data_IF_734066937960
#
_entry.id   IF_734066937960
#
_cell.length_a   1.000
_cell.length_b   1.000
_cell.length_c   1.000
_cell.angle_alpha   90.00
_cell.angle_beta   90.00
_cell.angle_gamma   90.00
#
_symmetry.space_group_name_H-M   'P 1'
#
loop_
_entity.id
_entity.type
_entity.pdbx_description
1 polymer ?
#
# COMPACT_ATOMS: atom_id res chain seq x y z
N UNK A 1 -4.03 0.61 20.77
CA UNK A 1 -4.11 0.11 21.82
C UNK A 1 -5.01 0.29 23.06
N UNK A 2 -6.63 0.81 21.79
CA UNK A 2 -7.48 0.95 23.08
C UNK A 2 -8.19 0.00 24.25
N UNK A 3 -7.98 -1.24 23.49
CA UNK A 3 -8.11 -2.13 24.37
C UNK A 3 -7.38 -2.52 25.85
N UNK A 4 -6.24 -1.89 25.68
CA UNK A 4 -4.98 -2.08 26.75
C UNK A 4 -5.66 -0.67 27.87
N UNK A 5 -5.71 0.49 27.46
CA UNK A 5 -6.25 1.60 27.73
C UNK A 5 -7.42 1.87 28.49
N UNK A 6 -8.83 0.81 28.42
CA UNK A 6 -9.71 0.79 28.86
C UNK A 6 -10.22 0.10 29.67
N UNK A 7 -8.71 -1.23 30.12
CA UNK A 7 -8.82 -2.12 31.40
C UNK A 7 -8.95 -1.35 32.37
N UNK A 8 -10.18 -1.46 33.62
CA UNK A 8 -10.69 -0.91 34.49
C UNK A 8 -9.32 -1.15 35.96
N UNK A 9 -8.47 -2.23 35.57
CA UNK A 9 -8.04 -3.00 36.53
C UNK A 9 -6.41 -2.57 36.11
N UNK A 10 -5.66 -1.54 36.69
CA UNK A 10 -4.12 -1.65 36.83
C UNK A 10 -3.41 -2.54 36.62
N UNK A 11 -2.69 -2.32 35.50
CA UNK A 11 -1.63 -3.49 34.93
C UNK A 11 -2.14 -4.97 34.62
N UNK A 12 -3.29 -5.03 34.09
CA UNK A 12 -3.90 -6.29 33.56
C UNK A 12 -3.70 -6.70 32.34
N UNK A 13 -3.36 -5.94 31.64
CA UNK A 13 -2.55 -6.30 29.83
C UNK A 13 -1.15 -5.40 29.74
N UNK A 14 -0.29 -6.43 29.97
CA UNK A 14 0.90 -5.93 29.63
C UNK A 14 1.41 -6.50 28.08
N UNK A 15 2.22 -5.51 27.96
CA UNK A 15 2.88 -5.42 26.64
C UNK A 15 4.40 -6.62 26.72
N UNK A 16 4.22 -7.73 26.68
CA UNK A 16 5.36 -8.62 27.20
C UNK A 16 6.09 -9.08 25.79
N UNK A 17 6.97 -9.35 25.23
CA UNK A 17 7.35 -10.01 24.26
C UNK A 17 7.57 -11.41 24.39
N UNK A 18 7.50 -12.02 23.38
CA UNK A 18 7.19 -13.37 23.51
C UNK A 18 8.36 -14.50 24.15
N UNK A 19 10.06 -13.79 24.05
CA UNK A 19 11.01 -13.77 24.14
C UNK A 19 11.92 -13.83 25.50
N UNK A 20 10.90 -12.52 26.25
CA UNK A 20 11.56 -12.42 27.51
C UNK A 20 10.03 -12.09 28.46
N UNK A 21 10.41 -12.27 29.86
CA UNK A 21 9.13 -11.85 30.77
C UNK A 21 9.43 -10.53 31.04
N UNK A 22 10.05 -9.58 30.74
CA UNK A 22 9.98 -8.02 31.00
C UNK A 22 8.73 -7.27 30.34
N UNK A 23 7.81 -6.26 30.59
CA UNK A 23 7.21 -5.57 30.45
C UNK A 23 8.03 -4.29 29.81
N UNK A 24 6.91 -3.86 29.15
CA UNK A 24 7.48 -2.65 28.10
C UNK A 24 6.00 -1.92 28.09
N UNK A 25 6.68 -0.34 28.46
CA UNK A 25 5.70 0.42 28.33
C UNK A 25 5.02 1.04 26.86
N UNK A 26 4.15 0.89 26.89
CA UNK A 26 3.33 1.44 25.35
C UNK A 26 3.70 2.63 24.88
N UNK A 27 4.46 3.66 25.70
CA UNK A 27 5.10 4.84 24.51
C UNK A 27 5.70 4.90 24.03
N UNK A 28 6.70 3.93 24.99
CA UNK A 28 8.57 3.38 24.52
C UNK A 28 8.04 2.26 23.05
N UNK A 29 6.89 1.05 23.18
CA UNK A 29 7.04 0.65 21.85
C UNK A 29 6.12 1.50 20.80
N UNK A 30 5.36 2.69 21.20
CA UNK A 30 5.11 3.30 19.52
C UNK A 30 6.12 4.20 18.92
N UNK A 31 7.10 4.79 20.25
CA UNK A 31 8.16 5.54 19.65
C UNK A 31 8.65 4.50 18.98
N UNK A 32 9.34 3.23 19.36
CA UNK A 32 10.27 2.38 18.70
C UNK A 32 9.60 1.91 16.95
N UNK A 33 8.17 1.07 17.26
CA UNK A 33 7.80 1.11 15.86
C UNK A 33 7.87 2.73 14.98
N UNK A 34 7.58 3.59 15.31
CA UNK A 34 7.86 4.91 14.47
C UNK A 34 9.00 5.55 14.10
N UNK A 35 10.28 5.31 15.18
CA UNK A 35 11.91 5.14 15.00
C UNK A 35 11.94 3.98 14.04
N UNK A 36 11.69 2.85 14.04
CA UNK A 36 12.15 1.54 13.29
C UNK A 36 11.26 2.08 10.94
N UNK A 37 10.26 2.17 11.80
CA UNK A 37 9.74 3.11 10.52
C UNK A 37 10.67 4.06 9.70
N UNK A 38 10.98 4.94 10.55
CA UNK A 38 11.04 5.90 9.77
C UNK A 38 12.91 5.44 9.18
N UNK A 39 13.46 5.14 10.66
CA UNK A 39 14.77 4.33 10.36
C UNK A 39 15.06 3.17 8.65
N UNK A 40 13.84 2.38 8.39
CA UNK A 40 13.68 1.91 7.29
C UNK A 40 13.74 2.57 5.97
N UNK A 41 12.88 3.46 5.96
CA UNK A 41 12.86 4.43 5.10
C UNK A 41 13.65 5.44 4.95
N UNK A 42 14.38 5.78 6.03
CA UNK A 42 16.05 6.29 5.48
C UNK A 42 17.03 5.63 4.62
N UNK A 43 17.06 4.09 5.32
CA UNK A 43 18.27 3.28 5.15
C UNK A 43 17.73 3.46 3.96
N UNK A 44 16.66 2.95 2.98
CA UNK A 44 15.81 2.76 1.84
C UNK A 44 16.47 4.10 1.09
N UNK A 45 16.23 5.52 1.48
CA UNK A 45 16.68 6.58 0.61
C UNK A 45 18.26 6.58 0.68
N UNK A 46 18.69 6.43 1.79
CA UNK A 46 20.44 6.95 1.85
C UNK A 46 20.99 5.70 1.10
N UNK A 47 20.60 4.59 0.91
CA UNK A 47 21.05 3.35 0.11
C UNK A 47 20.92 3.59 -1.46
N UNK A 48 19.89 4.47 -2.00
CA UNK A 48 19.29 4.89 -3.46
C UNK A 48 18.55 3.34 -3.90
N UNK A 49 17.74 3.24 -2.67
CA UNK A 49 17.11 1.49 -3.30
C UNK A 49 15.29 2.26 -3.21
N UNK A 50 15.14 3.84 -2.19
CA UNK A 50 13.98 4.16 -2.85
C UNK A 50 13.41 5.25 -3.87
N UNK A 51 14.79 5.86 -4.35
CA UNK A 51 14.17 6.36 -5.62
C UNK A 51 13.59 5.31 -6.73
N UNK A 52 12.95 6.01 -7.99
CA UNK A 52 12.66 5.61 -8.88
C UNK A 52 12.94 5.61 -10.11
N UNK A 53 13.69 4.30 -11.11
CA UNK A 53 14.16 4.29 -12.17
C UNK A 53 13.52 5.50 -13.42
N UNK A 54 12.31 5.83 -12.94
CA UNK A 54 11.20 6.20 -14.40
C UNK A 54 11.47 7.58 -14.65
N UNK A 55 11.72 8.38 -15.79
CA UNK A 55 12.27 9.38 -15.83
C UNK A 55 11.11 10.30 -15.96
N UNK A 56 11.46 11.96 -15.25
CA UNK A 56 10.08 12.77 -16.05
C UNK A 56 9.32 12.71 -17.08
N UNK A 57 10.20 12.32 -17.81
CA UNK A 57 9.42 12.65 -18.94
C UNK A 57 8.43 11.14 -19.52
N UNK A 58 8.69 10.24 -19.08
CA UNK A 58 8.48 8.58 -18.85
C UNK A 58 6.99 8.98 -17.90
N UNK A 59 6.93 9.80 -16.83
CA UNK A 59 6.17 9.88 -16.06
C UNK A 59 4.65 10.94 -16.81
N UNK A 60 5.36 11.88 -17.59
CA UNK A 60 4.72 12.38 -18.18
C UNK A 60 3.86 11.33 -19.79
N UNK A 61 4.53 10.84 -19.93
CA UNK A 61 3.99 10.05 -20.98
C UNK A 61 3.39 8.50 -20.54
N UNK A 62 3.02 7.91 -19.18
CA UNK A 62 2.37 6.89 -18.86
C UNK A 62 1.40 7.69 -17.73
N UNK A 63 1.24 8.98 -17.82
CA UNK A 63 0.33 9.99 -16.92
C UNK A 63 -0.82 9.68 -18.40
N UNK A 64 -0.43 10.14 -19.65
CA UNK A 64 -1.17 10.72 -20.80
C UNK A 64 -2.22 9.27 -21.24
N UNK A 65 -1.18 8.17 -20.96
CA UNK A 65 -1.58 6.75 -21.17
C UNK A 65 -2.30 6.01 -19.81
N UNK A 66 -2.45 6.71 -19.07
CA UNK A 66 -3.06 6.12 -17.69
C UNK A 66 -4.42 5.26 -17.90
N UNK A 67 -5.10 5.62 -18.77
CA UNK A 67 -6.38 4.91 -19.03
C UNK A 67 -5.80 3.54 -20.12
N UNK A 68 -5.04 3.39 -20.70
CA UNK A 68 -4.33 2.38 -21.43
C UNK A 68 -3.67 0.96 -20.89
N UNK A 69 -3.30 1.43 -20.01
CA UNK A 69 -2.42 0.96 -18.72
C UNK A 69 -2.93 0.64 -18.03
N UNK A 70 -4.40 0.75 -17.12
CA UNK A 70 -5.22 0.25 -16.56
C UNK A 70 -6.09 -1.19 -16.66
N UNK A 71 -6.42 -1.59 -15.55
CA UNK A 71 -7.81 -2.63 -16.08
C UNK A 71 -8.54 -1.74 -15.59
N UNK A 72 -10.17 -2.77 -16.61
CA UNK A 72 -11.46 -2.35 -16.54
C UNK A 72 -11.66 -1.53 -14.89
N UNK A 73 -12.47 -0.10 -15.34
CA UNK A 73 -12.75 0.72 -13.91
C UNK A 73 -13.87 0.90 -14.12
N UNK A 74 -14.54 0.28 -14.83
CA UNK A 74 -16.48 0.43 -14.95
C UNK A 74 -16.95 -0.60 -15.64
N UNK A 75 -18.27 -0.91 -15.43
CA UNK A 75 -18.96 -1.91 -15.33
C UNK A 75 -19.22 -1.99 -17.00
N UNK A 76 -19.18 -0.56 -17.93
CA UNK A 76 -19.10 -0.45 -19.02
C UNK A 76 -18.09 -1.06 -19.92
N UNK A 77 -16.92 -0.90 -19.11
CA UNK A 77 -15.38 -2.07 -19.68
C UNK A 77 -15.54 -3.19 -19.48
N UNK A 78 -15.79 -3.83 -18.45
CA UNK A 78 -16.26 -5.26 -18.32
C UNK A 78 -17.53 -5.39 -19.27
N UNK A 79 -18.17 -4.90 -19.75
CA UNK A 79 -19.21 -5.43 -20.33
C UNK A 79 -18.80 -5.26 -22.19
N UNK A 80 -18.03 -4.18 -22.51
CA UNK A 80 -16.75 -4.48 -23.86
C UNK A 80 -15.73 -5.31 -23.59
N UNK A 81 -15.53 -6.27 -23.00
CA UNK A 81 -14.29 -7.27 -22.90
C UNK A 81 -14.94 -8.00 -23.08
N UNK A 82 -16.03 -8.47 -22.42
CA UNK A 82 -16.99 -9.74 -22.37
C UNK A 82 -16.99 -9.98 -23.68
N UNK A 83 -17.67 -9.17 -24.10
CA UNK A 83 -18.20 -8.78 -26.01
C UNK A 83 -17.19 -9.19 -26.79
N UNK A 84 -15.94 -8.99 -26.40
CA UNK A 84 -14.72 -8.78 -27.24
C UNK A 84 -14.09 -10.85 -27.32
N UNK A 85 -13.83 -10.92 -25.92
CA UNK A 85 -14.00 -12.34 -26.04
C UNK A 85 -15.05 -13.30 -26.28
N UNK A 86 -16.24 -12.96 -26.59
CA UNK A 86 -17.13 -13.66 -26.91
C UNK A 86 -16.84 -13.50 -28.50
N UNK A 87 -16.79 -12.41 -29.02
CA UNK A 87 -16.71 -12.48 -31.04
C UNK A 87 -15.45 -12.94 -31.15
N UNK A 88 -14.71 -12.31 -30.30
CA UNK A 88 -13.05 -12.35 -31.41
C UNK A 88 -12.57 -10.67 -31.62
N UNK A 89 -13.64 -10.10 -31.92
CA UNK A 89 -13.36 -8.71 -32.59
C UNK A 89 -13.19 -7.70 -31.74
N UNK A 90 -11.36 -7.41 -32.11
CA UNK A 90 -11.27 -6.39 -31.42
C UNK A 90 -11.35 -4.76 -31.50
N UNK A 91 -12.28 -4.96 -32.62
CA UNK A 91 -13.08 -3.43 -33.87
C UNK A 91 -14.24 -3.08 -32.72
N UNK A 92 -14.62 -3.76 -32.22
CA UNK A 92 -16.23 -3.22 -31.20
C UNK A 92 -15.19 -2.03 -30.22
N UNK A 93 -14.32 -1.60 -30.36
CA UNK A 93 -13.57 -0.20 -30.02
C UNK A 93 -13.84 1.14 -30.73
N UNK A 94 -14.22 0.97 -31.80
CA UNK A 94 -13.67 2.36 -32.78
C UNK A 94 -15.12 3.03 -33.40
N UNK A 95 -16.72 2.11 -32.60
CA UNK A 95 -17.98 2.58 -33.30
C UNK A 95 -18.90 2.87 -32.45
N UNK A 96 -18.01 4.08 -31.70
CA UNK A 96 -18.97 5.13 -30.85
C UNK A 96 -18.62 6.58 -31.62
#
# INVERSE_FOLDING_TARGET
MSCVDVCPVKDTLQLKPQFTKKTFDKKWVAVGVVGIYIFIIGLGMLTGNWQNNITKEQYVIHNKNIQSLGHPRSTADIKKLNKISETGDENVSTKN
#
